data_IF_082863199225
#
_entry.id   IF_082863199225
#
_cell.length_a   1.000
_cell.length_b   1.000
_cell.length_c   1.000
_cell.angle_alpha   90.00
_cell.angle_beta   90.00
_cell.angle_gamma   90.00
#
_symmetry.space_group_name_H-M   'P 1'
#
loop_
_entity.id
_entity.type
_entity.pdbx_description
1 polymer ?
#
# COMPACT_ATOMS: atom_id res chain seq x y z
N UNK A 1 -10.42 16.96 5.03
CA UNK A 1 -10.49 15.80 3.63
C UNK A 1 -9.72 17.60 2.96
N UNK A 2 -8.93 17.36 2.05
CA UNK A 2 -8.48 18.56 1.79
C UNK A 2 -9.09 17.85 -0.06
N UNK A 3 -8.80 18.96 -0.93
CA UNK A 3 -9.09 18.70 -2.35
C UNK A 3 -8.69 17.83 -3.18
N UNK A 4 -8.01 17.69 -2.74
CA UNK A 4 -7.07 16.41 -3.79
C UNK A 4 -7.36 15.18 -3.06
N UNK A 5 -7.28 14.67 -1.63
CA UNK A 5 -7.66 13.36 -1.08
C UNK A 5 -8.77 12.82 -1.72
N UNK A 6 -10.37 13.85 -1.98
CA UNK A 6 -11.61 13.55 -1.86
C UNK A 6 -11.49 13.40 -4.00
N UNK A 7 -10.59 13.69 -4.34
CA UNK A 7 -10.84 13.43 -5.76
C UNK A 7 -9.90 11.75 -6.15
N UNK A 8 -9.04 11.72 -5.24
CA UNK A 8 -8.32 10.17 -4.52
C UNK A 8 -9.54 9.22 -4.64
N UNK A 9 -10.17 9.49 -3.69
CA UNK A 9 -11.46 8.75 -2.86
C UNK A 9 -12.20 8.46 -4.05
N UNK A 10 -12.50 9.52 -4.66
CA UNK A 10 -14.03 8.99 -5.68
C UNK A 10 -13.31 8.36 -6.60
N UNK A 11 -12.17 8.18 -6.82
CA UNK A 11 -11.39 7.26 -8.08
C UNK A 11 -11.37 5.81 -7.24
N UNK A 12 -10.89 5.96 -6.42
CA UNK A 12 -11.17 4.48 -5.50
C UNK A 12 -12.05 3.93 -5.24
N UNK A 13 -13.71 4.67 -5.03
CA UNK A 13 -15.04 4.05 -5.35
C UNK A 13 -15.29 3.90 -5.83
N UNK A 14 -14.83 4.30 -6.78
CA UNK A 14 -15.01 3.92 -8.55
C UNK A 14 -14.60 2.65 -9.38
N UNK A 15 -13.34 2.35 -8.40
CA UNK A 15 -12.17 1.83 -9.18
C UNK A 15 -12.52 0.21 -9.68
N UNK A 16 -13.67 -0.79 -8.92
CA UNK A 16 -14.06 -1.61 -9.33
C UNK A 16 -14.83 -1.70 -10.52
N UNK A 17 -15.67 -0.56 -10.97
CA UNK A 17 -16.36 -0.29 -12.16
C UNK A 17 -15.77 0.44 -13.69
N UNK A 18 -14.70 1.07 -13.14
CA UNK A 18 -14.05 1.84 -14.04
C UNK A 18 -12.42 0.79 -14.70
N UNK A 19 -12.11 -0.19 -13.72
CA UNK A 19 -11.19 -1.23 -13.93
C UNK A 19 -10.07 -0.28 -13.86
N UNK A 20 -9.14 -1.71 -13.90
CA UNK A 20 -7.51 -1.51 -13.27
C UNK A 20 -6.67 -0.57 -14.21
N UNK A 21 -6.70 -0.15 -15.24
CA UNK A 21 -6.02 0.42 -15.78
C UNK A 21 -6.37 1.95 -15.61
N UNK A 22 -7.73 2.21 -15.90
CA UNK A 22 -8.71 3.32 -15.77
C UNK A 22 -8.24 3.72 -14.39
N UNK A 23 -8.23 3.08 -13.85
CA UNK A 23 -8.04 3.58 -12.29
C UNK A 23 -6.35 4.44 -11.95
N UNK A 24 -5.42 3.36 -12.16
CA UNK A 24 -4.33 3.28 -12.32
C UNK A 24 -4.20 4.69 -13.31
N UNK A 25 -4.58 5.04 -14.21
CA UNK A 25 -4.14 6.27 -15.45
C UNK A 25 -4.78 7.52 -14.26
N UNK A 26 -5.93 7.30 -13.71
CA UNK A 26 -6.89 8.14 -12.88
C UNK A 26 -5.30 8.83 -11.62
N UNK A 27 -5.32 7.81 -10.66
CA UNK A 27 -4.49 8.31 -9.67
C UNK A 27 -3.40 8.81 -10.02
N UNK A 28 -2.44 8.21 -11.04
CA UNK A 28 -1.73 8.70 -11.59
C UNK A 28 -1.55 10.25 -12.17
N UNK A 29 -2.58 10.58 -12.98
CA UNK A 29 -2.94 11.82 -12.89
C UNK A 29 -2.80 12.87 -11.61
N UNK A 30 -3.70 12.40 -10.74
CA UNK A 30 -3.65 12.70 -9.67
C UNK A 30 -2.29 13.06 -8.76
N UNK A 31 -1.87 12.18 -8.90
CA UNK A 31 -0.40 12.27 -8.04
C UNK A 31 0.98 12.97 -9.03
N UNK A 32 0.84 13.37 -9.61
CA UNK A 32 1.14 14.29 -10.81
C UNK A 32 1.52 15.75 -10.50
N UNK A 33 0.20 15.90 -9.58
CA UNK A 33 -0.24 17.45 -9.21
C UNK A 33 0.91 17.57 -7.53
N UNK A 34 1.08 16.91 -7.02
CA UNK A 34 1.73 16.58 -6.06
C UNK A 34 3.37 16.19 -6.26
N UNK A 35 4.02 16.36 -6.81
CA UNK A 35 5.20 15.69 -7.15
C UNK A 35 5.90 15.35 -5.97
N UNK A 36 7.09 14.23 -5.56
CA UNK A 36 7.47 14.09 -4.30
C UNK A 36 6.88 14.05 -2.70
N UNK A 37 5.49 14.17 -3.12
CA UNK A 37 4.46 14.15 -1.97
C UNK A 37 4.29 12.23 -1.47
N UNK A 38 4.37 12.57 -0.36
CA UNK A 38 4.51 10.95 0.44
C UNK A 38 3.28 10.18 0.20
N UNK A 39 2.02 10.75 0.15
CA UNK A 39 0.88 10.58 0.42
C UNK A 39 0.60 9.92 -1.73
N UNK A 40 1.30 11.06 -2.17
CA UNK A 40 0.88 11.06 -3.77
C UNK A 40 1.65 9.40 -4.61
N UNK A 41 2.53 9.18 -3.51
CA UNK A 41 3.48 8.18 -3.70
C UNK A 41 2.32 6.81 -3.48
N UNK A 42 2.17 6.86 -2.24
CA UNK A 42 1.29 5.69 -1.93
C UNK A 42 0.13 5.70 -2.01
N UNK A 43 -0.68 6.13 -2.74
CA UNK A 43 -1.76 6.28 -4.30
C UNK A 43 -1.14 5.80 -5.06
N UNK A 44 0.01 6.09 -5.66
CA UNK A 44 -0.08 5.70 -6.95
C UNK A 44 0.73 4.09 -6.71
N UNK A 45 1.45 4.03 -5.76
CA UNK A 45 1.31 2.47 -5.28
C UNK A 45 0.48 1.23 -4.89
N UNK A 46 -0.69 2.08 -4.52
CA UNK A 46 -1.89 0.99 -4.43
C UNK A 46 -2.55 1.09 -5.51
N UNK A 47 -2.74 2.07 -6.57
CA UNK A 47 -2.86 1.96 -8.00
C UNK A 47 -2.02 0.89 -8.92
N UNK A 48 -0.68 0.77 -8.84
CA UNK A 48 -0.14 -0.59 -9.48
C UNK A 48 -0.37 -1.47 -8.83
N UNK A 49 -0.31 -1.91 -7.49
CA UNK A 49 -0.66 -2.90 -6.57
C UNK A 49 -2.10 -3.43 -7.57
N UNK A 50 -3.07 -2.49 -7.22
CA UNK A 50 -4.68 -2.61 -7.59
C UNK A 50 -4.48 -3.34 -9.33
N UNK A 51 -3.80 -2.78 -9.99
CA UNK A 51 -3.72 -3.36 -11.65
C UNK A 51 -2.87 -4.54 -11.79
N UNK A 52 -2.13 -5.05 -10.47
CA UNK A 52 -1.30 -6.51 -10.64
C UNK A 52 0.23 -6.19 -11.26
N UNK A 53 0.76 -4.77 -10.49
CA UNK A 53 1.89 -4.21 -11.03
C UNK A 53 3.01 -3.67 -9.99
N UNK A 54 3.33 -5.26 -9.01
CA UNK A 54 3.61 -5.72 -8.05
C UNK A 54 5.35 -4.79 -8.22
N UNK A 55 5.70 -5.13 -9.25
CA UNK A 55 7.00 -4.62 -9.16
C UNK A 55 7.25 -3.40 -9.13
N UNK A 56 6.10 -2.58 -9.79
CA UNK A 56 6.12 -1.05 -9.86
C UNK A 56 5.56 -0.17 -8.31
N UNK A 57 4.53 -1.45 -7.66
CA UNK A 57 4.21 -0.99 -6.82
C UNK A 57 5.34 -0.37 -5.02
N UNK A 58 6.09 -1.97 -5.36
CA UNK A 58 7.10 -1.96 -4.27
C UNK A 58 8.07 -0.68 -3.82
N UNK A 59 8.79 -0.39 -5.35
CA UNK A 59 9.57 1.24 -4.87
C UNK A 59 8.71 2.47 -4.15
N UNK A 60 7.60 2.57 -4.98
CA UNK A 60 7.27 3.58 -4.38
C UNK A 60 6.08 3.40 -2.94
N UNK A 61 5.78 2.45 -2.54
CA UNK A 61 5.43 2.23 -0.83
C UNK A 61 6.83 2.53 -0.18
N UNK A 62 7.93 1.98 -0.73
CA UNK A 62 9.12 2.31 0.19
C UNK A 62 9.09 3.99 0.26
N UNK A 63 9.32 4.23 -1.01
CA UNK A 63 9.70 5.81 -0.73
C UNK A 63 8.67 6.76 -0.25
N UNK A 64 7.28 6.02 -0.18
CA UNK A 64 6.26 6.59 0.47
C UNK A 64 6.79 6.58 2.34
N UNK A 65 7.09 5.45 2.29
CA UNK A 65 7.14 5.14 3.95
C UNK A 65 8.73 6.18 4.10
N UNK A 66 9.23 6.16 3.20
CA UNK A 66 10.67 7.04 3.62
C UNK A 66 10.75 8.56 3.51
N UNK A 67 9.56 8.78 2.44
CA UNK A 67 9.39 10.17 2.60
C UNK A 67 8.33 10.69 4.03
N UNK A 68 8.13 10.03 5.15
CA UNK A 68 8.29 10.42 6.09
C UNK A 68 6.28 10.25 5.91
N UNK A 69 5.43 9.18 5.40
CA UNK A 69 3.73 8.84 5.50
C UNK A 69 3.22 8.96 6.68
N UNK A 70 2.22 10.10 6.65
CA UNK A 70 1.69 10.23 8.51
C UNK A 70 0.67 8.62 8.35
N UNK A 71 0.51 8.66 9.75
CA UNK A 71 -0.43 7.43 10.31
C UNK A 71 -1.66 8.32 9.70
N UNK A 72 -3.18 7.20 9.35
CA UNK A 72 -3.40 6.17 9.28
C UNK A 72 -2.60 5.40 7.68
N UNK A 73 -2.20 6.29 7.06
CA UNK A 73 -1.43 5.81 5.73
C UNK A 73 0.26 4.68 5.82
N UNK A 74 0.58 5.24 6.80
CA UNK A 74 1.94 4.80 7.19
C UNK A 74 1.42 2.94 7.01
N UNK A 75 0.75 2.76 8.00
CA UNK A 75 0.10 1.52 8.52
C UNK A 75 -0.29 0.67 7.70
N UNK A 76 -1.06 1.48 7.25
CA UNK A 76 -1.46 1.12 5.47
C UNK A 76 -0.63 0.44 4.52
N UNK A 77 0.04 1.21 4.23
CA UNK A 77 1.07 1.05 2.96
C UNK A 77 2.28 -0.04 3.58
N UNK A 78 2.83 0.00 4.96
CA UNK A 78 3.46 -1.16 5.70
C UNK A 78 2.78 -2.46 5.15
N UNK A 79 1.33 -2.60 5.48
CA UNK A 79 0.50 -3.92 5.03
C UNK A 79 0.37 -4.10 3.62
N UNK A 80 0.25 -3.39 2.55
CA UNK A 80 -0.15 -2.99 1.38
C UNK A 80 1.51 -3.66 0.91
N UNK A 81 2.64 -3.23 1.56
CA UNK A 81 4.03 -3.48 0.91
C UNK A 81 4.00 -5.09 1.25
N UNK A 82 4.12 -5.43 2.56
CA UNK A 82 3.88 -7.07 2.69
C UNK A 82 3.01 -7.67 1.54
N UNK A 83 1.57 -7.35 1.56
CA UNK A 83 1.34 -8.23 0.60
C UNK A 83 1.69 -8.28 -1.19
N UNK A 84 2.54 -7.22 -1.52
CA UNK A 84 3.13 -7.02 -2.75
C UNK A 84 4.26 -8.03 -2.60
N UNK A 85 4.94 -7.64 -1.75
CA UNK A 85 6.29 -8.51 -1.51
C UNK A 85 6.00 -9.96 -1.48
N UNK A 86 5.13 -10.41 -1.03
CA UNK A 86 4.46 -11.82 -1.10
C UNK A 86 4.17 -12.31 -2.50
N UNK A 87 3.73 -11.56 -3.29
CA UNK A 87 3.75 -11.40 -4.65
C UNK A 87 4.11 -11.81 -5.29
N UNK A 88 5.84 -11.15 -5.08
CA UNK A 88 7.08 -11.04 -5.71
C UNK A 88 8.18 -11.95 -5.20
N UNK A 89 7.52 -13.23 -4.39
CA UNK A 89 8.26 -14.37 -3.87
C UNK A 89 9.10 -13.74 -2.89
N UNK A 90 8.92 -12.82 -2.09
CA UNK A 90 9.77 -12.84 -0.99
C UNK A 90 8.78 -12.54 0.45
N UNK A 91 8.10 -13.98 0.71
CA UNK A 91 7.59 -13.94 2.13
C UNK A 91 8.34 -12.90 3.17
N UNK A 92 9.72 -13.62 3.67
CA UNK A 92 10.50 -13.27 4.24
C UNK A 92 9.98 -11.90 5.03
N UNK A 93 10.23 -11.77 4.09
CA UNK A 93 10.66 -9.74 4.27
C UNK A 93 9.41 -9.14 4.64
N UNK A 94 8.05 -9.85 3.46
CA UNK A 94 6.45 -9.40 4.29
C UNK A 94 6.60 -10.01 5.51
N UNK A 95 6.95 -11.28 6.19
CA UNK A 95 7.42 -11.67 7.80
C UNK A 95 7.40 -10.33 8.57
N UNK A 96 9.16 -10.47 8.31
CA UNK A 96 9.98 -9.14 8.97
C UNK A 96 9.12 -7.94 9.41
N UNK A 97 8.46 -6.90 8.26
CA UNK A 97 8.09 -5.83 8.10
C UNK A 97 6.64 -6.25 8.76
N UNK A 98 5.77 -6.67 9.02
CA UNK A 98 4.55 -7.37 9.50
C UNK A 98 4.74 -7.44 10.84
N UNK A 99 5.87 -7.83 11.43
CA UNK A 99 6.46 -8.11 12.82
C UNK A 99 6.35 -7.11 13.26
N UNK A 100 7.54 -6.07 12.89
CA UNK A 100 8.05 -5.39 12.95
C UNK A 100 7.01 -4.08 13.40
N UNK A 101 5.92 -4.06 12.37
CA UNK A 101 4.89 -3.07 12.27
C UNK A 101 4.04 -3.33 13.99
N UNK A 102 3.66 -4.61 14.11
CA UNK A 102 2.72 -5.21 15.57
C UNK A 102 4.01 -5.03 16.31
N UNK A 103 4.94 -4.76 16.94
CA UNK A 103 5.79 -4.92 17.96
C UNK A 103 6.49 -3.85 18.55
N UNK A 104 6.02 -2.70 16.95
CA UNK A 104 6.04 -0.99 17.08
C UNK A 104 4.85 -0.33 17.72
N UNK A 105 3.44 -1.15 17.09
CA UNK A 105 2.65 -0.52 17.25
C UNK A 105 1.48 -1.89 17.71
N UNK A 106 1.40 -2.40 18.85
CA UNK A 106 0.47 -3.35 19.26
C UNK A 106 -0.97 -2.86 19.82
N UNK A 107 -1.04 -1.90 19.78
CA UNK A 107 -2.26 -1.26 20.02
C UNK A 107 -3.34 -0.50 18.82
N UNK A 108 -2.65 -0.69 17.18
CA UNK A 108 -2.72 0.06 16.38
C UNK A 108 -4.53 -0.71 15.30
N UNK A 109 -5.37 0.73 14.80
CA UNK A 109 -6.50 0.12 14.74
C UNK A 109 -6.25 -1.03 13.58
N UNK A 110 -5.30 -1.11 12.62
CA UNK A 110 -4.88 -2.09 11.54
C UNK A 110 -4.08 -3.31 11.98
N UNK A 111 -4.09 -3.72 13.63
CA UNK A 111 -3.33 -4.84 13.81
C UNK A 111 -4.19 -5.89 13.43
N UNK A 112 -5.32 -6.14 13.44
CA UNK A 112 -6.14 -7.24 12.83
C UNK A 112 -5.52 -7.64 11.20
N UNK A 113 -5.57 -6.18 10.45
CA UNK A 113 -4.77 -6.24 9.35
C UNK A 113 -3.58 -7.00 9.11
N UNK A 114 -2.89 -6.89 9.88
CA UNK A 114 -1.53 -7.09 10.21
C UNK A 114 -1.16 -8.33 10.07
N UNK A 115 -2.26 -9.00 11.05
CA UNK A 115 -1.49 -10.50 11.52
C UNK A 115 -2.26 -11.37 10.43
N UNK A 116 -3.53 -10.99 9.42
CA UNK A 116 -3.86 -11.59 8.75
C UNK A 116 -3.21 -11.84 7.63
N UNK A 117 -2.07 -11.30 7.06
CA UNK A 117 -1.15 -10.76 6.11
C UNK A 117 -0.23 -11.73 6.56
N UNK A 118 0.76 -11.62 7.82
CA UNK A 118 1.61 -12.08 8.28
C UNK A 118 1.24 -13.57 8.55
N UNK A 119 0.27 -13.96 8.80
CA UNK A 119 -0.49 -16.04 8.71
C UNK A 119 -0.35 -15.82 6.81
N UNK A 120 -0.76 -14.74 6.27
CA UNK A 120 -0.77 -15.41 4.73
C UNK A 120 1.07 -15.56 4.50
N UNK A 121 1.56 -14.48 4.79
CA UNK A 121 3.46 -14.88 4.43
C UNK A 121 3.53 -15.70 5.02
N UNK A 122 3.46 -16.25 6.24
CA UNK A 122 4.18 -17.66 7.13
C UNK A 122 3.59 -18.61 6.32
N UNK A 123 2.41 -18.92 5.61
CA UNK A 123 1.55 -19.47 4.75
C UNK A 123 2.20 -20.41 3.79
N UNK A 124 2.64 -19.26 2.96
CA UNK A 124 3.52 -18.77 2.01
C UNK A 124 5.25 -19.54 2.07
N UNK A 125 5.54 -19.26 3.73
CA UNK A 125 6.98 -20.11 3.88
C UNK A 125 6.78 -21.50 3.64
N UNK A 126 5.58 -21.81 4.20
CA UNK A 126 4.98 -23.24 4.85
C UNK A 126 4.99 -23.50 6.20
N UNK A 127 4.63 -22.69 6.90
CA UNK A 127 4.93 -21.97 8.07
C UNK A 127 3.46 -22.08 8.75
#
# INVERSE_FOLDING_TARGET
MDDWQRRVDAVWDEAATRGEDATLAAILALAAERPDDALGMYETAGAYDYAGREAEAEPLYRRALDAGLAEPERTRATIQLASTLRNLDRPEEAVELLRDLLDARPGDPLAADAHAFAALALYDLGL
#
